data_IF_339044577502
#
_entry.id   IF_339044577502
#
_cell.length_a   1.000
_cell.length_b   1.000
_cell.length_c   1.000
_cell.angle_alpha   90.00
_cell.angle_beta   90.00
_cell.angle_gamma   90.00
#
_symmetry.space_group_name_H-M   'P 1'
#
loop_
_entity.id
_entity.type
_entity.pdbx_description
1 polymer ?
#
# COMPACT_ATOMS: atom_id res chain seq x y z
N UNK A 1 -4.01 37.82 25.00
CA UNK A 1 -3.93 36.43 26.11
C UNK A 1 -4.45 35.66 25.42
N UNK A 2 -5.78 35.50 24.89
CA UNK A 2 -6.66 34.96 24.56
C UNK A 2 -5.78 33.97 23.02
N UNK A 3 -5.51 35.42 22.16
CA UNK A 3 -4.92 34.75 21.00
C UNK A 3 -3.93 34.07 20.93
N UNK A 4 -2.71 33.88 21.48
CA UNK A 4 -1.74 33.02 21.99
C UNK A 4 -1.95 31.90 22.31
N UNK A 5 -3.26 31.76 23.01
CA UNK A 5 -3.42 30.60 23.48
C UNK A 5 -4.18 29.21 22.70
N UNK A 6 -5.19 30.34 21.41
CA UNK A 6 -5.76 29.52 20.83
C UNK A 6 -4.66 29.15 19.28
N UNK A 7 -3.67 30.00 19.09
CA UNK A 7 -2.30 29.45 18.02
C UNK A 7 -1.92 28.66 18.56
N UNK A 8 -1.65 28.47 19.83
CA UNK A 8 -0.59 27.38 20.31
C UNK A 8 -1.56 26.31 19.96
N UNK A 9 -2.73 26.07 20.57
CA UNK A 9 -3.62 24.94 20.78
C UNK A 9 -3.60 24.36 19.07
N UNK A 10 -4.11 25.29 18.19
CA UNK A 10 -4.01 24.83 16.65
C UNK A 10 -2.49 24.57 16.14
N UNK A 11 -1.55 25.12 16.90
CA UNK A 11 -0.33 24.22 16.10
C UNK A 11 -0.06 23.31 16.77
N UNK A 12 -0.49 22.54 18.36
CA UNK A 12 -0.93 21.16 18.57
C UNK A 12 -1.49 20.28 17.74
N UNK A 13 -2.92 20.84 17.45
CA UNK A 13 -3.67 20.10 16.68
C UNK A 13 -3.07 19.83 15.25
N UNK A 14 -2.28 20.90 14.53
CA UNK A 14 -1.59 20.31 12.94
C UNK A 14 -0.80 19.71 13.84
N UNK A 15 0.27 19.31 14.61
CA UNK A 15 1.13 18.60 15.05
C UNK A 15 1.05 17.04 14.87
N UNK A 16 -0.25 16.99 15.77
CA UNK A 16 -0.87 16.16 15.72
C UNK A 16 -1.75 15.22 14.28
N UNK A 17 -2.34 15.82 13.74
CA UNK A 17 -2.89 15.41 12.36
C UNK A 17 -1.54 15.10 11.39
N UNK A 18 -0.69 15.98 11.62
CA UNK A 18 0.90 15.88 10.60
C UNK A 18 1.47 14.60 11.31
N UNK A 19 1.53 14.37 12.67
CA UNK A 19 2.11 12.95 12.89
C UNK A 19 1.46 11.52 12.36
N UNK A 20 0.24 12.23 12.19
CA UNK A 20 -0.56 10.05 11.57
C UNK A 20 -0.53 10.36 10.30
N UNK A 21 0.04 11.55 9.28
CA UNK A 21 0.11 10.78 7.82
C UNK A 21 1.10 11.64 7.50
N UNK A 22 2.74 11.22 7.20
CA UNK A 22 3.76 11.57 7.08
C UNK A 22 4.10 11.00 5.44
N UNK A 23 3.35 11.44 4.27
CA UNK A 23 3.71 11.00 3.08
C UNK A 23 4.93 10.34 2.57
N UNK A 24 6.10 11.39 2.41
CA UNK A 24 7.19 11.55 2.38
C UNK A 24 7.87 10.47 3.22
N UNK A 25 7.61 10.27 4.42
CA UNK A 25 8.70 9.02 5.12
C UNK A 25 7.62 8.43 5.14
N UNK A 26 6.58 7.63 4.29
CA UNK A 26 5.76 6.78 4.23
C UNK A 26 7.16 5.26 3.86
N UNK A 27 6.81 3.88 4.19
CA UNK A 27 7.59 3.09 3.48
C UNK A 27 7.04 1.48 3.66
N UNK A 28 6.88 0.52 2.63
CA UNK A 28 6.57 -0.14 2.60
C UNK A 28 7.84 -1.46 3.33
N UNK A 29 6.68 -1.62 4.83
CA UNK A 29 7.57 -2.54 5.33
C UNK A 29 7.45 -4.22 5.33
N UNK A 30 6.20 -4.39 4.75
CA UNK A 30 5.81 -5.79 4.58
C UNK A 30 4.83 -6.19 3.60
N UNK A 31 4.87 -7.38 2.82
CA UNK A 31 3.67 -7.88 1.86
C UNK A 31 3.42 -8.99 2.47
N UNK A 32 2.38 -9.48 2.80
CA UNK A 32 1.85 -10.48 3.34
C UNK A 32 0.64 -11.08 2.47
N UNK A 33 0.24 -12.50 2.41
CA UNK A 33 -0.79 -13.15 1.25
C UNK A 33 -1.47 -14.08 2.11
N UNK A 34 -2.57 -14.12 2.14
CA UNK A 34 -3.42 -14.87 2.53
C UNK A 34 -4.48 -15.82 1.81
N UNK A 35 -4.82 -17.04 1.62
CA UNK A 35 -5.76 -17.45 0.43
C UNK A 35 -6.54 -17.52 1.17
N UNK A 36 -8.22 -17.22 0.85
CA UNK A 36 -9.46 -17.31 1.18
C UNK A 36 -10.27 -18.63 0.64
N UNK A 37 -10.62 -19.60 0.65
CA UNK A 37 -11.04 -21.07 0.00
C UNK A 37 -12.36 -20.78 -0.19
N UNK A 38 -13.16 -20.64 -1.35
CA UNK A 38 -14.64 -20.57 -1.41
C UNK A 38 -14.84 -21.64 -2.41
N UNK A 39 -15.34 -20.82 -3.61
CA UNK A 39 -15.84 -22.13 -4.83
C UNK A 39 -14.05 -21.98 -5.73
N UNK A 40 -13.71 -20.93 -5.67
CA UNK A 40 -12.14 -20.81 -6.14
C UNK A 40 -11.24 -20.53 -4.69
N UNK A 41 -9.81 -20.56 -5.14
CA UNK A 41 -8.92 -19.78 -4.45
C UNK A 41 -8.85 -18.13 -4.29
N UNK A 42 -9.20 -17.61 -3.29
CA UNK A 42 -8.82 -16.25 -3.73
C UNK A 42 -7.55 -15.43 -2.74
N UNK A 43 -6.78 -15.36 -3.58
CA UNK A 43 -5.35 -14.94 -2.67
C UNK A 43 -5.37 -13.68 -2.54
N UNK A 44 -5.14 -12.72 -1.31
CA UNK A 44 -5.80 -11.45 -0.75
C UNK A 44 -4.30 -11.27 0.12
N UNK A 45 -3.99 -10.58 -0.84
CA UNK A 45 -2.29 -9.44 -0.57
C UNK A 45 -2.38 -8.48 0.45
N UNK A 46 -1.87 -8.10 1.45
CA UNK A 46 -1.65 -7.16 2.89
C UNK A 46 -0.41 -6.46 1.97
N UNK A 47 -0.24 -5.06 2.44
CA UNK A 47 0.93 -4.47 2.23
C UNK A 47 1.19 -3.68 3.41
N UNK A 48 1.90 -3.74 3.87
CA UNK A 48 2.21 -3.10 5.62
C UNK A 48 3.18 -1.86 5.00
N UNK A 49 2.85 -0.99 6.16
CA UNK A 49 3.86 0.32 6.18
C UNK A 49 4.56 0.83 7.24
N UNK A 50 5.17 1.51 7.56
CA UNK A 50 6.05 1.61 8.55
C UNK A 50 5.44 3.12 9.65
N UNK A 51 3.97 3.35 9.17
CA UNK A 51 2.64 4.11 10.07
C UNK A 51 1.92 3.55 10.22
N UNK A 52 1.52 2.30 10.51
CA UNK A 52 0.22 1.52 10.75
C UNK A 52 -0.87 1.40 9.69
N UNK A 53 -0.56 2.20 8.65
CA UNK A 53 -1.91 2.37 7.33
C UNK A 53 -0.99 0.72 6.40
N UNK A 54 -2.06 0.47 5.75
CA UNK A 54 -2.20 -0.91 4.72
C UNK A 54 -2.76 -0.84 4.19
N UNK A 55 -2.72 -1.79 3.11
CA UNK A 55 -3.78 -1.61 1.71
C UNK A 55 -3.93 -3.12 1.71
N UNK A 56 -5.34 -3.29 1.32
CA UNK A 56 -5.52 -5.01 0.79
C UNK A 56 -5.89 -4.75 -0.73
N UNK A 57 -5.50 -6.08 -1.79
CA UNK A 57 -5.60 -6.24 -2.75
C UNK A 57 -5.73 -7.73 -2.98
N UNK A 58 -6.34 -7.72 -4.21
CA UNK A 58 -6.54 -9.68 -4.58
C UNK A 58 -5.80 -9.79 -6.03
N UNK A 59 -5.01 -10.95 -5.83
CA UNK A 59 -4.90 -11.84 -6.93
C UNK A 59 -6.01 -12.21 -8.09
N UNK A 60 -5.96 -11.52 -8.92
CA UNK A 60 -7.28 -12.12 -9.92
C UNK A 60 -7.45 -13.80 -10.44
N UNK A 61 -8.28 -14.36 -10.58
CA UNK A 61 -8.89 -15.54 -10.94
C UNK A 61 -7.95 -16.69 -11.25
N UNK A 62 -7.37 -17.05 -9.73
CA UNK A 62 -7.12 -18.70 -9.67
C UNK A 62 -5.45 -18.28 -9.49
N UNK A 63 -4.87 -17.04 -9.78
CA UNK A 63 -3.49 -16.77 -9.55
C UNK A 63 -2.54 -17.25 -8.94
N UNK A 64 -1.45 -17.60 -8.77
CA UNK A 64 -1.10 -18.35 -7.50
C UNK A 64 -0.27 -17.49 -7.22
N UNK A 65 -0.59 -17.40 -5.41
CA UNK A 65 -0.02 -16.69 -4.72
C UNK A 65 1.62 -16.32 -4.62
N UNK A 66 2.44 -17.73 -5.50
CA UNK A 66 4.16 -16.96 -5.33
C UNK A 66 3.99 -15.99 -6.96
N UNK A 67 3.21 -15.61 -7.52
CA UNK A 67 2.90 -14.76 -8.54
C UNK A 67 3.34 -13.48 -7.74
N UNK A 68 2.66 -13.27 -7.30
CA UNK A 68 2.58 -12.18 -5.88
C UNK A 68 3.50 -11.81 -5.18
N UNK A 69 4.44 -12.55 -4.53
CA UNK A 69 4.94 -12.90 -3.87
C UNK A 69 6.55 -12.74 -4.22
N UNK A 70 6.52 -13.20 -5.59
CA UNK A 70 8.02 -12.68 -6.36
C UNK A 70 8.50 -11.38 -6.22
N UNK A 71 7.02 -9.93 -6.15
CA UNK A 71 7.64 -8.81 -6.26
C UNK A 71 7.83 -8.14 -4.95
N UNK A 72 7.54 -8.87 -4.07
CA UNK A 72 8.25 -8.60 -2.60
C UNK A 72 9.44 -7.58 -2.37
N UNK A 73 10.47 -8.21 -2.64
CA UNK A 73 12.13 -7.85 -2.44
C UNK A 73 11.56 -6.42 -3.37
N UNK A 74 10.97 -6.87 -4.42
CA UNK A 74 11.67 -4.78 -5.35
C UNK A 74 10.49 -4.11 -4.80
N UNK A 75 9.53 -3.90 -3.64
CA UNK A 75 8.25 -3.31 -2.71
C UNK A 75 9.05 -3.33 -1.41
N UNK A 76 9.58 -3.85 -1.06
CA UNK A 76 10.41 -3.29 0.29
C UNK A 76 11.02 -2.47 0.47
N UNK A 77 10.86 -1.42 1.36
CA UNK A 77 11.29 -0.15 1.48
C UNK A 77 10.93 1.12 0.43
N UNK A 78 9.99 1.02 -0.85
CA UNK A 78 9.65 1.61 -1.87
C UNK A 78 8.29 2.67 -0.74
N UNK A 79 8.60 3.62 -0.95
CA UNK A 79 7.28 4.51 -0.59
C UNK A 79 6.32 4.37 -1.87
N UNK A 80 4.76 3.69 -0.96
CA UNK A 80 3.67 3.47 -1.74
C UNK A 80 3.16 4.29 -2.16
N UNK A 81 3.09 5.82 -2.29
CA UNK A 81 2.67 6.47 -2.88
C UNK A 81 3.23 6.85 -4.38
N UNK A 82 4.57 6.54 -4.59
CA UNK A 82 5.00 6.32 -5.93
C UNK A 82 4.47 5.47 -7.05
N UNK A 83 3.02 4.80 -6.72
CA UNK A 83 2.18 4.27 -7.54
C UNK A 83 3.05 3.77 -9.14
N UNK A 84 3.14 4.80 -9.82
CA UNK A 84 3.68 4.98 -11.01
C UNK A 84 4.53 4.14 -11.50
N UNK A 85 5.61 4.51 -10.25
CA UNK A 85 6.94 4.12 -10.36
C UNK A 85 6.95 2.77 -10.27
N UNK A 86 6.44 2.03 -9.00
CA UNK A 86 6.02 1.16 -9.00
C UNK A 86 5.71 0.05 -9.85
N UNK A 87 4.42 0.64 -10.33
CA UNK A 87 4.03 -0.54 -11.05
C UNK A 87 4.44 -0.58 -12.28
N UNK A 88 5.46 0.58 -12.84
CA UNK A 88 6.20 0.37 -13.93
C UNK A 88 7.18 -0.47 -13.45
N UNK A 89 8.16 -0.73 -12.87
CA UNK A 89 9.14 -1.90 -12.30
C UNK A 89 8.48 -2.91 -12.44
N UNK A 90 7.02 -3.25 -11.61
CA UNK A 90 6.94 -4.78 -11.48
C UNK A 90 5.97 -5.29 -12.87
N UNK A 91 5.70 -4.17 -13.76
CA UNK A 91 4.69 -4.42 -15.20
C UNK A 91 5.37 -5.42 -15.60
N UNK A 92 6.66 -5.05 -16.15
CA UNK A 92 7.58 -6.06 -16.82
C UNK A 92 7.61 -7.61 -16.43
N UNK A 93 7.25 -7.10 -15.42
CA UNK A 93 7.69 -8.98 -14.74
C UNK A 93 6.27 -9.60 -15.06
N UNK A 94 5.10 -8.88 -15.06
CA UNK A 94 3.77 -9.37 -15.03
C UNK A 94 2.74 -9.80 -16.61
N UNK A 95 3.59 -11.31 -16.82
CA UNK A 95 2.99 -11.79 -17.58
C UNK A 95 1.95 -11.37 -18.46
N UNK A 96 2.14 -10.67 -19.97
CA UNK A 96 0.90 -10.08 -20.78
C UNK A 96 -0.14 -9.21 -20.00
N UNK A 97 -0.28 -8.39 -19.42
CA UNK A 97 -0.86 -7.01 -19.51
C UNK A 97 -1.46 -7.28 -17.83
N UNK A 98 -2.60 -6.43 -17.53
CA UNK A 98 -2.52 -5.90 -16.83
C UNK A 98 -3.26 -7.01 -15.15
N UNK A 99 -3.22 -8.23 -16.01
CA UNK A 99 -3.90 -9.57 -14.94
C UNK A 99 -2.91 -10.49 -14.87
N UNK A 100 -1.67 -9.72 -15.18
CA UNK A 100 -0.40 -10.97 -14.41
C UNK A 100 0.23 -11.01 -13.53
N UNK A 101 0.64 -11.95 -12.81
CA UNK A 101 0.62 -12.10 -11.49
C UNK A 101 0.38 -11.40 -10.61
N UNK A 102 -0.58 -11.43 -10.53
CA UNK A 102 -0.99 -9.87 -9.09
C UNK A 102 -0.38 -8.68 -8.86
N UNK A 103 0.17 -8.18 -10.25
CA UNK A 103 0.51 -6.73 -10.81
C UNK A 103 -0.87 -6.20 -10.17
N UNK A 104 -2.23 -6.22 -10.80
CA UNK A 104 -3.13 -5.39 -9.97
C UNK A 104 -3.71 -5.47 -8.91
N UNK A 105 -3.34 -6.48 -7.98
CA UNK A 105 -3.95 -7.03 -6.82
C UNK A 105 -2.43 -5.83 -6.20
N UNK A 106 -1.54 -5.77 -6.30
CA UNK A 106 -0.13 -5.05 -5.64
C UNK A 106 -0.82 -3.36 -6.14
N UNK A 107 -1.12 -3.36 -7.13
CA UNK A 107 -1.56 -1.74 -7.32
C UNK A 107 -2.69 -1.55 -6.55
N UNK A 108 -3.51 -2.17 -6.67
CA UNK A 108 -5.06 -2.09 -5.92
C UNK A 108 -4.40 -1.62 -4.29
N UNK A 109 -3.93 -2.27 -3.99
CA UNK A 109 -3.36 -2.07 -2.29
C UNK A 109 -2.59 -1.04 -2.23
N UNK A 110 -1.51 -0.17 -3.10
CA UNK A 110 -0.93 1.01 -3.07
C UNK A 110 -1.97 1.80 -3.51
N UNK A 111 -3.12 1.91 -4.32
CA UNK A 111 -4.19 3.00 -3.91
C UNK A 111 -5.02 2.95 -3.04
N UNK A 112 -5.14 1.59 -2.15
CA UNK A 112 -5.76 2.10 -0.44
C UNK A 112 -5.14 2.79 0.30
N UNK A 113 -3.59 2.31 0.05
CA UNK A 113 -2.81 3.00 1.19
C UNK A 113 -2.49 4.73 0.77
N UNK A 114 -2.66 5.26 0.00
CA UNK A 114 -2.57 6.53 -0.91
C UNK A 114 -3.76 7.10 -0.45
N UNK A 115 -5.24 6.47 -0.32
CA UNK A 115 -6.44 6.90 -0.01
C UNK A 115 -7.04 6.91 1.31
N UNK A 116 -5.82 6.43 2.21
CA UNK A 116 -5.78 6.79 3.65
C UNK A 116 -5.03 7.55 4.38
N UNK A 117 -4.39 8.44 3.17
CA UNK A 117 -3.89 9.55 3.72
C UNK A 117 -4.57 10.95 3.35
N UNK A 118 -5.74 10.45 2.58
CA UNK A 118 -6.28 11.86 2.26
C UNK A 118 -7.12 12.53 3.29
#
# INVERSE_FOLDING_TARGET
MAQKKESQELGQIENAIKSHSQPSELRITDMRLAVVCSNYDYPIIRIDTNQGIYGIGEVRDAGHKENALQFKSMLLGQNPCNIDMIFRSIKRFGNWGREGGGVSGIEIALWEIGRAHV
#
